data_IF_622673522002
#
_entry.id   IF_622673522002
#
_cell.length_a   1.000
_cell.length_b   1.000
_cell.length_c   1.000
_cell.angle_alpha   90.00
_cell.angle_beta   90.00
_cell.angle_gamma   90.00
#
_symmetry.space_group_name_H-M   'P 1'
#
loop_
_entity.id
_entity.type
_entity.pdbx_description
1 polymer ?
#
# COMPACT_ATOMS: atom_id res chain seq x y z
N UNK A 1 17.15 -25.89 4.94
CA UNK A 1 17.24 -25.01 5.94
C UNK A 1 15.79 -25.24 7.01
N UNK A 2 15.94 -25.42 7.74
CA UNK A 2 14.69 -25.06 8.90
C UNK A 2 13.92 -24.39 8.65
N UNK A 3 12.81 -24.96 7.93
CA UNK A 3 11.59 -25.12 7.88
C UNK A 3 10.82 -24.35 9.49
N UNK A 4 11.56 -23.39 10.18
CA UNK A 4 11.17 -23.15 11.31
C UNK A 4 9.96 -21.73 10.92
N UNK A 5 8.62 -21.87 11.07
CA UNK A 5 7.91 -21.12 10.79
C UNK A 5 7.88 -19.81 12.19
N UNK A 6 8.43 -18.60 11.56
CA UNK A 6 9.06 -17.56 12.65
C UNK A 6 8.43 -17.56 14.25
N UNK A 7 8.96 -17.36 15.30
CA UNK A 7 8.22 -17.13 16.01
C UNK A 7 7.13 -16.12 16.31
N UNK A 8 6.18 -16.90 17.21
CA UNK A 8 4.78 -15.94 17.24
C UNK A 8 4.94 -14.34 17.84
N UNK A 9 6.20 -14.38 18.29
CA UNK A 9 6.97 -13.07 18.90
C UNK A 9 7.00 -11.94 17.64
N UNK A 10 7.61 -12.83 16.69
CA UNK A 10 8.47 -11.75 15.41
C UNK A 10 7.23 -11.86 14.43
N UNK A 11 6.15 -12.36 14.48
CA UNK A 11 4.83 -12.36 13.62
C UNK A 11 4.04 -11.18 14.24
N UNK A 12 4.42 -11.01 15.45
CA UNK A 12 3.21 -9.57 15.96
C UNK A 12 4.15 -8.52 16.03
N UNK A 13 5.13 -8.62 16.69
CA UNK A 13 6.15 -7.43 15.80
C UNK A 13 6.05 -7.16 14.85
N UNK A 14 6.38 -7.96 13.65
CA UNK A 14 6.09 -7.43 12.36
C UNK A 14 5.21 -6.51 11.71
N UNK A 15 4.03 -7.46 12.53
CA UNK A 15 2.56 -7.08 11.79
C UNK A 15 2.15 -5.97 12.51
N UNK A 16 2.83 -5.08 13.80
CA UNK A 16 2.71 -3.93 14.46
C UNK A 16 3.03 -3.01 13.96
N UNK A 17 4.63 -3.04 13.23
CA UNK A 17 5.13 -2.54 12.08
C UNK A 17 4.47 -1.95 10.96
N UNK A 18 3.82 -3.25 10.06
CA UNK A 18 3.59 -2.88 8.88
C UNK A 18 2.00 -2.39 8.86
N UNK A 19 1.32 -2.57 10.41
CA UNK A 19 0.07 -2.03 10.61
C UNK A 19 0.36 0.04 10.64
N UNK A 20 1.21 -0.32 11.31
CA UNK A 20 2.03 1.07 11.91
C UNK A 20 2.05 1.97 10.18
N UNK A 21 2.95 1.69 9.66
CA UNK A 21 3.53 2.15 8.36
C UNK A 21 2.13 2.27 7.52
N UNK A 22 1.30 0.86 7.20
CA UNK A 22 0.40 0.88 6.50
C UNK A 22 -0.89 2.73 6.80
N UNK A 23 -0.77 2.53 8.15
CA UNK A 23 -1.90 3.30 8.46
C UNK A 23 -1.41 5.19 8.45
N UNK A 24 0.08 5.01 8.60
CA UNK A 24 0.93 6.38 8.08
C UNK A 24 0.62 6.66 6.63
N UNK A 25 0.99 5.36 5.80
CA UNK A 25 0.81 6.08 4.04
C UNK A 25 -0.78 6.51 3.77
N UNK A 26 -1.57 5.82 4.64
CA UNK A 26 -3.49 5.81 4.06
C UNK A 26 -3.58 7.37 4.57
N UNK A 27 -2.98 7.82 5.86
CA UNK A 27 -3.29 8.93 6.17
C UNK A 27 -2.57 10.14 5.52
N UNK A 28 -1.39 10.09 4.55
CA UNK A 28 -0.58 11.19 4.05
C UNK A 28 -1.46 11.03 2.82
N UNK A 29 -1.68 9.81 2.36
CA UNK A 29 -2.64 9.67 1.03
C UNK A 29 -4.07 10.34 1.15
N UNK A 30 -4.74 10.14 2.24
CA UNK A 30 -5.86 11.02 2.80
C UNK A 30 -5.30 12.32 3.00
N UNK A 31 -4.77 12.94 3.46
CA UNK A 31 -4.34 14.29 3.61
C UNK A 31 -3.70 14.76 2.43
N UNK A 32 -3.49 14.47 1.37
CA UNK A 32 -2.88 15.05 -0.27
C UNK A 32 -4.45 14.92 -0.95
N UNK A 33 -5.24 14.04 -0.65
CA UNK A 33 -6.62 14.19 -1.19
C UNK A 33 -7.37 15.10 -0.81
N UNK A 34 -7.21 15.74 0.81
CA UNK A 34 -8.38 16.58 0.92
C UNK A 34 -7.53 17.85 0.55
N UNK A 35 -6.41 18.54 0.53
CA UNK A 35 -5.58 19.22 0.01
C UNK A 35 -5.37 19.56 -1.22
N UNK A 36 -5.69 19.01 -2.37
CA UNK A 36 -6.02 19.19 -3.84
C UNK A 36 -7.55 19.68 -3.86
N UNK A 37 -8.61 19.82 -3.06
CA UNK A 37 -9.43 20.26 -2.94
C UNK A 37 -9.41 22.23 -3.63
N UNK A 38 -10.18 22.62 -5.15
CA UNK A 38 -9.84 23.43 -5.41
C UNK A 38 -9.75 24.99 -4.56
N UNK A 39 -10.11 25.31 -3.48
CA UNK A 39 -10.02 26.78 -2.68
C UNK A 39 -9.33 26.35 -1.31
N UNK A 40 -8.53 25.47 -1.22
CA UNK A 40 -7.72 25.40 -0.36
C UNK A 40 -6.18 25.88 -0.25
N UNK A 41 -5.56 26.85 0.02
CA UNK A 41 -4.37 27.48 0.31
C UNK A 41 -3.37 25.48 0.89
N UNK A 42 -2.44 25.03 0.58
CA UNK A 42 -2.40 23.69 0.56
C UNK A 42 -0.81 23.47 0.63
N UNK A 43 -0.22 22.33 0.88
CA UNK A 43 0.99 22.10 0.72
C UNK A 43 1.29 21.27 -0.82
N UNK A 44 -0.18 20.89 -1.30
CA UNK A 44 0.02 20.19 -2.45
C UNK A 44 0.05 21.17 -3.60
N UNK A 45 -0.91 22.34 -3.22
CA UNK A 45 -1.01 23.38 -4.36
C UNK A 45 0.22 23.79 -4.43
N UNK A 46 1.11 23.90 -3.59
CA UNK A 46 2.54 24.78 -3.70
C UNK A 46 4.09 23.59 -4.27
N UNK A 47 3.34 22.51 -4.23
CA UNK A 47 3.95 21.20 -4.74
C UNK A 47 3.84 21.23 -6.42
N UNK A 48 2.54 21.72 -6.29
CA UNK A 48 2.07 21.63 -8.07
C UNK A 48 2.66 22.86 -8.62
N UNK A 49 2.53 24.26 -8.12
CA UNK A 49 2.83 25.33 -8.59
C UNK A 49 4.84 25.25 -8.92
N UNK A 50 5.49 24.04 -7.77
CA UNK A 50 7.05 23.85 -8.07
C UNK A 50 7.20 23.04 -9.68
N UNK A 51 6.03 22.04 -9.62
CA UNK A 51 6.00 20.58 -10.71
C UNK A 51 5.15 19.95 -10.81
N UNK A 52 3.90 20.37 -11.67
CA UNK A 52 2.60 19.28 -11.51
C UNK A 52 2.80 18.04 -11.32
N UNK A 53 3.62 17.26 -11.89
CA UNK A 53 3.98 16.06 -11.72
C UNK A 53 4.79 15.64 -10.10
N UNK A 54 4.82 16.18 -9.09
CA UNK A 54 5.65 15.62 -7.99
C UNK A 54 4.36 15.55 -7.22
N UNK A 55 3.50 16.17 -6.87
CA UNK A 55 1.76 15.63 -5.97
C UNK A 55 1.68 14.07 -6.29
N UNK A 56 1.63 14.06 -7.75
CA UNK A 56 0.94 12.97 -8.68
C UNK A 56 2.05 11.75 -8.54
N UNK A 57 3.38 12.20 -8.10
CA UNK A 57 4.19 10.68 -8.32
C UNK A 57 4.01 10.38 -6.36
N UNK A 58 3.85 11.56 -5.59
CA UNK A 58 3.62 11.29 -4.66
C UNK A 58 2.69 10.63 -4.06
N UNK A 59 1.27 11.00 -4.44
CA UNK A 59 0.13 10.12 -4.57
C UNK A 59 0.54 8.80 -4.95
N UNK A 60 0.90 8.75 -6.03
CA UNK A 60 1.77 6.86 -6.48
C UNK A 60 2.00 6.43 -5.21
N UNK A 61 3.39 6.70 -5.05
CA UNK A 61 4.01 6.15 -4.06
C UNK A 61 3.47 6.32 -2.57
N UNK A 62 2.44 7.12 -1.86
CA UNK A 62 1.60 6.82 -0.87
C UNK A 62 0.61 5.39 -1.05
N UNK A 63 0.10 5.36 -2.24
CA UNK A 63 -0.90 4.01 -2.36
C UNK A 63 -0.15 2.94 -2.44
N UNK A 64 0.42 2.74 -3.44
CA UNK A 64 2.01 1.89 -3.32
C UNK A 64 2.32 1.63 -2.36
N UNK A 65 3.03 2.40 -1.00
CA UNK A 65 3.45 2.27 0.71
C UNK A 65 2.65 1.29 1.09
N UNK A 66 1.28 1.83 1.09
CA UNK A 66 -0.24 1.35 1.78
C UNK A 66 -0.21 0.00 0.88
N UNK A 67 -0.13 -0.18 0.11
CA UNK A 67 -0.66 -2.28 -0.58
C UNK A 67 0.50 -2.69 -0.12
N UNK A 68 1.70 -2.21 -0.12
CA UNK A 68 3.05 -3.39 0.23
C UNK A 68 2.44 -3.44 1.83
N UNK A 69 2.24 -2.34 2.51
CA UNK A 69 2.19 -2.80 3.89
C UNK A 69 0.95 -3.52 4.51
N UNK A 70 0.06 -3.31 4.20
CA UNK A 70 -1.14 -3.46 4.33
C UNK A 70 -1.31 -5.52 3.55
N UNK A 71 -0.39 -5.55 2.59
CA UNK A 71 -0.85 -7.49 1.76
C UNK A 71 0.55 -7.78 2.94
N UNK A 72 1.24 -7.37 3.47
CA UNK A 72 2.21 -7.83 4.32
C UNK A 72 1.51 -7.81 5.78
N UNK A 73 0.40 -7.06 5.68
CA UNK A 73 -0.10 -7.09 7.57
C UNK A 73 -1.03 -8.30 7.35
N UNK A 74 -1.70 -8.32 6.13
CA UNK A 74 -2.70 -9.52 6.01
C UNK A 74 -2.03 -10.77 5.92
N UNK A 75 -0.47 -10.97 5.32
CA UNK A 75 0.37 -12.48 5.02
C UNK A 75 0.76 -13.04 6.52
N UNK A 76 1.06 -11.76 7.30
CA UNK A 76 1.52 -11.91 8.92
C UNK A 76 0.63 -12.41 9.58
N UNK A 77 -1.09 -11.74 9.66
CA UNK A 77 -2.77 -12.04 10.34
C UNK A 77 -2.66 -13.33 9.92
N UNK A 78 -3.00 -13.47 8.62
CA UNK A 78 -2.97 -14.84 8.23
C UNK A 78 -2.10 -16.24 8.72
N UNK A 79 -0.83 -16.06 8.70
CA UNK A 79 0.20 -17.22 9.12
C UNK A 79 -0.13 -17.27 10.36
N UNK A 80 -0.19 -15.91 11.40
CA UNK A 80 -0.17 -16.01 12.93
C UNK A 80 -1.62 -16.33 13.24
N UNK A 81 -2.80 -16.32 12.94
CA UNK A 81 -4.14 -17.41 12.80
C UNK A 81 -4.34 -18.60 12.39
N UNK A 82 -3.98 -19.08 11.49
CA UNK A 82 -4.05 -20.26 10.64
C UNK A 82 -3.01 -20.98 10.48
N UNK A 83 -1.66 -20.50 10.65
CA UNK A 83 -0.45 -21.21 10.48
C UNK A 83 -0.33 -21.95 9.18
N UNK A 84 -1.26 -21.22 8.02
CA UNK A 84 -1.30 -21.30 6.60
C UNK A 84 -0.48 -19.91 6.23
N UNK A 85 0.33 -20.19 5.27
CA UNK A 85 0.53 -19.23 4.77
C UNK A 85 -0.46 -18.40 3.55
N UNK A 86 -0.56 -16.89 3.32
CA UNK A 86 -1.17 -16.71 2.58
C UNK A 86 -1.23 -16.61 1.07
N UNK A 87 -2.12 -16.86 0.68
CA UNK A 87 -2.38 -17.26 -0.85
C UNK A 87 -2.85 -16.79 -2.10
N UNK A 88 -2.44 -16.32 -3.09
CA UNK A 88 -3.06 -15.80 -4.11
C UNK A 88 -4.73 -14.50 -3.83
N UNK A 89 -5.30 -15.22 -3.48
CA UNK A 89 -6.43 -14.87 -3.07
C UNK A 89 -6.70 -13.79 -2.13
N UNK A 90 -5.85 -13.76 -1.25
CA UNK A 90 -5.56 -12.27 -0.26
C UNK A 90 -5.02 -11.16 -0.85
N UNK A 91 -3.86 -11.63 -1.89
CA UNK A 91 -2.94 -10.63 -2.55
C UNK A 91 -3.70 -9.43 -3.56
N UNK A 92 -4.78 -10.73 -4.47
CA UNK A 92 -5.70 -10.25 -5.29
C UNK A 92 -6.66 -9.20 -4.63
N UNK A 93 -7.32 -9.77 -3.22
CA UNK A 93 -8.33 -8.65 -2.59
C UNK A 93 -8.06 -7.19 -2.46
N UNK A 94 -6.52 -7.69 -2.25
CA UNK A 94 -5.54 -6.20 -1.67
C UNK A 94 -5.15 -5.13 -2.41
N UNK A 95 -5.06 -6.20 -3.55
CA UNK A 95 -4.63 -4.89 -5.20
C UNK A 95 -6.09 -4.58 -5.81
N UNK A 96 -7.25 -5.00 -5.71
CA UNK A 96 -8.57 -4.91 -6.05
C UNK A 96 -8.72 -3.51 -4.83
N UNK A 97 -8.69 -4.21 -3.80
CA UNK A 97 -9.27 -2.90 -2.60
C UNK A 97 -7.83 -1.24 -2.90
N UNK A 98 -6.75 -1.48 -3.18
CA UNK A 98 -5.58 -0.50 -3.49
C UNK A 98 -6.00 0.19 -4.63
N UNK A 99 -6.72 -0.11 -5.88
CA UNK A 99 -7.45 -0.29 -7.25
C UNK A 99 -8.51 0.92 -6.86
N UNK A 100 -9.05 0.76 -6.15
CA UNK A 100 -10.55 1.14 -5.66
C UNK A 100 -10.30 2.39 -5.24
N UNK A 101 -9.50 2.50 -4.13
CA UNK A 101 -9.09 3.52 -3.50
C UNK A 101 -8.24 4.76 -4.26
N UNK A 102 -7.41 4.16 -4.84
CA UNK A 102 -6.57 4.97 -5.48
C UNK A 102 -7.30 5.83 -6.34
N UNK A 103 -8.34 5.05 -7.33
CA UNK A 103 -9.24 6.01 -8.38
C UNK A 103 -10.20 6.68 -7.89
N UNK A 104 -10.83 6.34 -6.55
CA UNK A 104 -11.84 7.32 -5.92
C UNK A 104 -11.20 8.23 -5.65
N UNK A 105 -10.01 8.00 -4.70
CA UNK A 105 -9.07 9.54 -4.12
C UNK A 105 -8.92 10.50 -5.53
N UNK A 106 -7.48 9.61 -5.93
CA UNK A 106 -7.14 10.32 -6.88
C UNK A 106 -7.72 10.64 -8.72
N UNK A 107 -8.54 9.41 -9.11
CA UNK A 107 -8.58 9.33 -10.28
C UNK A 107 -8.16 8.62 -11.25
N UNK A 108 -8.77 8.11 -12.53
CA UNK A 108 -8.02 7.18 -13.09
C UNK A 108 -6.25 7.46 -13.66
N UNK A 109 -5.78 8.54 -13.40
CA UNK A 109 -4.68 8.17 -13.76
C UNK A 109 -3.75 7.91 -12.62
N UNK A 110 -3.75 8.63 -11.42
CA UNK A 110 -2.97 7.88 -10.28
C UNK A 110 -3.40 6.61 -10.10
N UNK A 111 -4.62 6.20 -10.18
CA UNK A 111 -5.07 4.41 -10.10
C UNK A 111 -4.81 3.88 -10.63
N UNK A 112 -4.61 4.11 -11.84
CA UNK A 112 -4.10 3.45 -12.93
C UNK A 112 -2.78 3.03 -12.72
N UNK A 113 -2.01 3.89 -12.26
CA UNK A 113 -0.35 4.11 -12.24
C UNK A 113 -0.33 3.36 -11.09
N UNK A 114 -0.86 3.62 -9.88
CA UNK A 114 -0.62 2.59 -8.51
C UNK A 114 -0.55 1.55 -9.12
N UNK A 115 -2.00 0.55 -9.46
CA UNK A 115 -1.57 -0.25 -10.15
C UNK A 115 -0.55 -1.24 -10.53
N UNK A 116 -0.45 -0.29 -11.88
CA UNK A 116 1.06 -1.03 -12.60
C UNK A 116 2.16 -1.09 -11.94
N UNK A 117 2.32 -0.31 -10.40
CA UNK A 117 3.22 -0.65 -9.63
C UNK A 117 3.39 -1.56 -8.77
N UNK A 118 2.27 -1.53 -8.23
CA UNK A 118 1.34 -2.73 -7.42
C UNK A 118 1.59 -4.06 -7.67
N UNK A 119 1.26 -3.97 -9.42
CA UNK A 119 1.44 -5.34 -9.87
C UNK A 119 3.10 -5.92 -9.98
N UNK A 120 3.88 -5.15 -10.29
CA UNK A 120 5.37 -5.12 -10.18
C UNK A 120 5.81 -5.49 -8.52
N UNK A 121 5.13 -5.43 -7.31
CA UNK A 121 5.40 -6.00 -6.60
C UNK A 121 4.47 -7.12 -6.05
N UNK A 122 3.59 -7.64 -6.91
CA UNK A 122 2.66 -8.67 -7.16
C UNK A 122 3.63 -10.01 -7.63
N UNK A 123 4.58 -9.82 -9.03
CA UNK A 123 5.38 -10.23 -9.45
C UNK A 123 6.29 -10.72 -8.73
N UNK A 124 6.84 -9.54 -7.80
CA UNK A 124 7.88 -9.81 -7.18
C UNK A 124 7.52 -10.81 -5.77
N UNK A 125 6.50 -11.20 -5.27
CA UNK A 125 6.22 -11.47 -4.09
C UNK A 125 5.35 -13.50 -4.68
N UNK A 126 5.15 -13.52 -5.98
CA UNK A 126 5.05 -14.81 -6.70
C UNK A 126 6.62 -15.27 -7.13
N UNK A 127 7.73 -14.33 -7.48
CA UNK A 127 9.09 -15.30 -7.69
C UNK A 127 9.68 -15.41 -6.26
N UNK A 128 9.02 -14.76 -4.89
CA UNK A 128 9.34 -15.42 -3.81
C UNK A 128 8.74 -16.57 -3.42
N UNK A 129 7.45 -16.83 -3.83
CA UNK A 129 7.33 -18.41 -3.62
C UNK A 129 7.96 -19.40 -4.36
N UNK A 130 8.59 -19.43 -5.11
CA UNK A 130 9.31 -20.46 -5.76
C UNK A 130 11.05 -20.88 -4.55
#
# INVERSE_FOLDING_TARGET
MSDETPERGEIIKSSIITIVLAVIFLFLAIAFWAWSAPDITSPVKYLDSLNPYIPVVLEIMFMFGFFVFSTVTVVNVKLGLSQIRAGWTEIVIMLILEALLSFLMFGSGVGSASVVLCLAFVVYLYLLQD
#
